data_IF_732650811847
#
_entry.id   IF_732650811847
#
_cell.length_a   1.000
_cell.length_b   1.000
_cell.length_c   1.000
_cell.angle_alpha   90.00
_cell.angle_beta   90.00
_cell.angle_gamma   90.00
#
_symmetry.space_group_name_H-M   'P 1'
#
loop_
_entity.id
_entity.type
_entity.pdbx_description
1 polymer ?
#
# COMPACT_ATOMS: atom_id res chain seq x y z
N UNK A 1 -25.69 -22.55 -6.44
CA UNK A 1 -24.83 -21.81 -5.65
C UNK A 1 -23.89 -20.60 -6.60
N UNK A 2 -22.79 -21.33 -7.67
CA UNK A 2 -22.47 -20.23 -8.34
C UNK A 2 -23.49 -18.76 -8.87
N UNK A 3 -24.45 -19.41 -9.41
CA UNK A 3 -25.34 -18.43 -10.43
C UNK A 3 -25.69 -17.68 -9.21
N UNK A 4 -26.81 -18.34 -8.36
CA UNK A 4 -27.43 -18.09 -7.11
C UNK A 4 -25.82 -16.45 -6.60
N UNK A 5 -25.09 -16.29 -6.38
CA UNK A 5 -24.41 -15.69 -5.93
C UNK A 5 -23.75 -14.28 -6.88
N UNK A 6 -23.67 -14.60 -8.01
CA UNK A 6 -23.74 -13.79 -9.36
C UNK A 6 -25.15 -12.84 -8.96
N UNK A 7 -26.24 -13.85 -9.26
CA UNK A 7 -27.76 -12.61 -9.35
C UNK A 7 -27.79 -12.01 -8.01
N UNK A 8 -27.30 -12.39 -7.29
CA UNK A 8 -27.55 -11.61 -5.46
C UNK A 8 -26.32 -10.86 -5.97
N UNK A 9 -25.11 -10.53 -6.49
CA UNK A 9 -24.39 -9.80 -6.61
C UNK A 9 -24.96 -8.37 -7.35
N UNK A 10 -25.46 -8.94 -8.57
CA UNK A 10 -26.01 -7.81 -9.49
C UNK A 10 -26.62 -6.95 -8.69
N UNK A 11 -27.49 -7.34 -7.50
CA UNK A 11 -28.72 -6.29 -6.91
C UNK A 11 -28.07 -5.83 -5.73
N UNK A 12 -27.16 -6.97 -5.21
CA UNK A 12 -26.74 -6.12 -3.83
C UNK A 12 -25.02 -6.61 -4.00
N UNK A 13 -24.81 -4.83 -4.00
CA UNK A 13 -23.48 -4.79 -3.79
C UNK A 13 -22.92 -4.23 -2.34
N UNK A 14 -21.50 -4.55 -2.12
CA UNK A 14 -20.52 -4.51 -1.23
C UNK A 14 -20.87 -3.17 -0.02
N UNK A 15 -21.54 -1.75 -1.06
CA UNK A 15 -21.76 -0.71 -0.29
C UNK A 15 -23.32 -0.72 0.53
N UNK A 16 -24.20 -1.61 -0.38
CA UNK A 16 -25.51 -1.99 0.16
C UNK A 16 -25.39 -2.82 1.69
N UNK A 17 -24.87 -3.74 1.59
CA UNK A 17 -24.51 -4.48 2.65
C UNK A 17 -23.53 -3.22 3.57
N UNK A 18 -22.74 -2.90 3.20
CA UNK A 18 -21.99 -2.02 3.94
C UNK A 18 -22.91 -0.95 4.97
N UNK A 19 -24.00 -0.56 4.44
CA UNK A 19 -24.82 0.65 4.75
C UNK A 19 -25.96 -0.37 5.29
N UNK A 20 -26.69 -1.37 5.56
CA UNK A 20 -26.77 -2.56 6.41
C UNK A 20 -26.50 -3.08 7.56
N UNK A 21 -25.47 -2.74 7.82
CA UNK A 21 -23.81 -2.79 9.05
C UNK A 21 -24.00 -1.97 9.54
N UNK A 22 -24.93 -0.89 9.13
CA UNK A 22 -24.14 0.78 9.90
C UNK A 22 -23.07 1.42 9.57
N UNK A 23 -22.46 0.99 8.08
CA UNK A 23 -21.40 1.94 7.62
C UNK A 23 -21.88 2.89 6.94
N UNK A 24 -21.23 4.41 7.27
CA UNK A 24 -21.50 5.40 6.49
C UNK A 24 -20.90 6.06 5.55
N UNK A 25 -21.41 6.24 4.62
CA UNK A 25 -20.11 6.85 2.60
C UNK A 25 -19.62 7.73 3.74
N UNK A 26 -18.51 8.27 3.63
CA UNK A 26 -17.45 9.53 3.92
C UNK A 26 -17.63 10.01 2.69
N UNK A 27 -18.35 10.94 2.57
CA UNK A 27 -18.55 12.16 1.60
C UNK A 27 -17.19 12.92 1.47
N UNK A 28 -16.75 12.76 2.65
CA UNK A 28 -15.62 13.76 2.35
C UNK A 28 -13.95 13.29 1.84
N UNK A 29 -14.28 11.63 1.92
CA UNK A 29 -13.39 11.49 0.77
C UNK A 29 -13.45 11.20 -0.35
N UNK A 30 -14.46 11.54 -0.95
CA UNK A 30 -14.64 11.74 -2.35
C UNK A 30 -15.22 10.24 -3.19
N UNK A 31 -15.45 10.68 -4.70
CA UNK A 31 -15.58 9.00 -4.84
C UNK A 31 -14.71 8.99 -6.26
N UNK A 32 -14.16 8.17 -6.55
CA UNK A 32 -13.05 7.91 -7.55
C UNK A 32 -13.23 6.20 -8.16
N UNK A 33 -11.96 6.19 -8.19
CA UNK A 33 -11.87 4.45 -8.26
C UNK A 33 -12.42 3.56 -7.16
N UNK A 34 -12.30 4.43 -5.64
CA UNK A 34 -12.73 3.88 -4.55
C UNK A 34 -13.62 4.95 -3.85
N UNK A 35 -14.39 4.45 -3.15
CA UNK A 35 -14.76 4.82 -2.10
C UNK A 35 -14.60 4.46 -0.56
N UNK A 36 -14.81 5.34 0.33
CA UNK A 36 -14.73 4.98 1.99
C UNK A 36 -15.95 5.02 2.80
N UNK A 37 -16.25 3.70 3.29
CA UNK A 37 -17.46 3.87 4.56
C UNK A 37 -16.43 3.69 5.51
N UNK A 38 -17.25 4.30 6.75
CA UNK A 38 -16.90 3.84 8.30
C UNK A 38 -18.13 3.87 8.96
N UNK A 39 -17.60 3.12 9.93
CA UNK A 39 -18.59 3.42 11.19
C UNK A 39 -17.69 4.25 12.55
N UNK A 40 -18.93 5.03 13.14
CA UNK A 40 -18.17 6.02 14.11
C UNK A 40 -19.26 5.62 15.75
N UNK A 41 -18.10 5.79 16.62
CA UNK A 41 -18.62 5.89 18.06
C UNK A 41 -19.42 6.84 18.00
N UNK A 42 -20.34 6.97 19.26
CA UNK A 42 -21.40 8.04 19.50
C UNK A 42 -20.41 9.38 19.81
N UNK A 43 -19.05 9.16 19.84
CA UNK A 43 -18.37 10.48 20.19
C UNK A 43 -17.40 10.86 18.67
N UNK A 44 -18.34 10.54 17.55
CA UNK A 44 -17.82 10.37 16.26
C UNK A 44 -16.72 10.20 16.00
N UNK A 45 -15.51 9.24 16.87
CA UNK A 45 -14.47 8.55 16.53
C UNK A 45 -14.71 7.66 15.59
N UNK A 46 -13.91 7.49 14.60
CA UNK A 46 -13.70 6.03 13.81
C UNK A 46 -13.12 5.09 14.26
N UNK A 47 -14.53 4.07 14.37
CA UNK A 47 -14.07 2.50 15.08
C UNK A 47 -13.77 1.68 14.03
N UNK A 48 -13.96 1.77 12.42
CA UNK A 48 -14.24 0.81 11.82
C UNK A 48 -14.07 1.76 10.33
N UNK A 49 -13.28 0.91 9.06
CA UNK A 49 -13.25 1.92 7.71
C UNK A 49 -12.69 0.63 7.04
N UNK A 50 -14.08 0.15 5.96
CA UNK A 50 -13.78 -0.40 4.73
C UNK A 50 -13.83 0.85 3.68
N UNK A 51 -13.13 0.12 2.27
CA UNK A 51 -12.45 1.10 1.24
C UNK A 51 -13.21 -0.02 -0.11
N UNK A 52 -14.14 0.50 -0.57
CA UNK A 52 -15.03 -0.38 -1.60
C UNK A 52 -14.72 0.30 -3.27
N UNK A 53 -14.23 -0.75 -3.77
CA UNK A 53 -13.66 -0.41 -5.12
C UNK A 53 -15.25 -0.86 -6.49
N UNK A 54 -14.87 0.12 -7.20
CA UNK A 54 -15.69 -0.29 -8.38
C UNK A 54 -17.14 0.57 -7.97
N UNK A 55 -17.60 1.44 -7.69
CA UNK A 55 -18.71 2.02 -6.62
C UNK A 55 -19.85 2.04 -7.80
N UNK A 56 -19.58 2.24 -8.80
CA UNK A 56 -20.66 2.11 -9.71
C UNK A 56 -21.31 0.96 -10.27
N UNK A 57 -20.61 0.14 -10.02
CA UNK A 57 -21.03 -1.66 -10.63
C UNK A 57 -21.03 -2.71 -8.98
N UNK A 58 -22.25 -2.76 -8.86
CA UNK A 58 -22.37 -3.33 -7.57
C UNK A 58 -21.94 -4.92 -7.67
N UNK A 59 -21.70 -5.37 -9.21
CA UNK A 59 -21.18 -7.05 -9.39
C UNK A 59 -20.12 -7.04 -9.32
N UNK A 60 -19.05 -6.32 -9.48
CA UNK A 60 -17.50 -6.30 -9.80
C UNK A 60 -17.08 -5.73 -8.17
N UNK A 61 -17.73 -4.83 -7.22
CA UNK A 61 -17.56 -4.49 -5.77
C UNK A 61 -16.86 -5.60 -5.04
N UNK A 62 -15.22 -4.55 -4.71
CA UNK A 62 -14.86 -5.53 -3.50
C UNK A 62 -14.65 -4.30 -2.54
N UNK A 63 -14.16 -5.06 -1.16
CA UNK A 63 -13.71 -4.23 -0.21
C UNK A 63 -12.72 -4.91 0.44
N UNK A 64 -12.01 -3.83 0.68
CA UNK A 64 -10.64 -4.31 2.43
C UNK A 64 -11.06 -2.86 3.64
N UNK A 65 -10.55 -4.08 4.53
CA UNK A 65 -10.78 -2.95 5.63
C UNK A 65 -9.16 -2.27 5.88
N UNK A 66 -8.83 -0.95 6.13
CA UNK A 66 -7.67 0.00 6.27
C UNK A 66 -6.89 -0.41 6.86
N UNK A 67 -7.08 -1.35 8.35
CA UNK A 67 -6.52 -1.97 9.23
C UNK A 67 -5.59 -3.51 9.24
N UNK A 68 -6.55 -3.99 7.40
CA UNK A 68 -5.77 -4.91 7.10
C UNK A 68 -6.60 -6.08 7.01
N UNK A 69 -7.35 -6.16 8.08
CA UNK A 69 -8.23 -7.37 8.91
C UNK A 69 -8.88 -8.04 8.13
N UNK A 70 -9.65 -7.67 7.01
CA UNK A 70 -10.15 -8.22 5.80
C UNK A 70 -10.49 -7.41 4.85
N UNK A 71 -11.25 -8.85 3.18
CA UNK A 71 -11.30 -7.94 2.21
C UNK A 71 -12.12 -9.34 1.69
N UNK A 72 -12.67 -8.75 0.78
CA UNK A 72 -13.35 -9.67 -0.30
C UNK A 72 -14.55 -9.12 -1.04
N UNK A 73 -15.74 -9.66 -1.49
CA UNK A 73 -17.22 -9.30 -2.34
C UNK A 73 -18.23 -9.10 -0.94
N UNK A 74 -19.29 -8.92 -1.53
CA UNK A 74 -20.04 -8.64 -0.88
C UNK A 74 -20.81 -9.68 -0.22
N UNK A 75 -20.40 -11.56 -0.67
CA UNK A 75 -20.78 -12.80 -0.23
C UNK A 75 -19.51 -12.33 1.61
N UNK A 76 -18.36 -12.01 1.04
CA UNK A 76 -17.17 -12.28 2.21
C UNK A 76 -17.60 -11.54 2.92
N UNK A 77 -18.39 -9.99 2.98
CA UNK A 77 -18.39 -8.90 3.93
C UNK A 77 -20.09 -9.74 5.00
N UNK A 78 -20.70 -10.04 4.16
CA UNK A 78 -21.73 -10.83 4.49
C UNK A 78 -21.18 -12.25 5.66
N UNK A 79 -20.65 -12.89 4.84
CA UNK A 79 -20.13 -14.07 6.18
C UNK A 79 -18.88 -13.69 7.55
N UNK A 80 -18.42 -12.45 6.94
CA UNK A 80 -17.43 -11.75 7.94
C UNK A 80 -18.32 -11.22 8.98
N UNK A 81 -19.32 -11.11 8.79
CA UNK A 81 -20.86 -10.85 9.72
C UNK A 81 -21.57 -10.94 10.09
N UNK A 82 -21.81 -12.35 9.66
CA UNK A 82 -22.78 -13.50 9.57
C UNK A 82 -24.23 -13.18 10.51
N UNK A 83 -23.48 -12.50 12.19
CA UNK A 83 -24.35 -12.71 13.20
C UNK A 83 -24.91 -11.73 13.25
N UNK A 84 -24.84 -10.69 12.70
CA UNK A 84 -25.33 -9.14 12.81
C UNK A 84 -26.46 -8.60 11.65
N UNK A 85 -26.77 -10.02 11.33
CA UNK A 85 -28.20 -10.11 10.37
C UNK A 85 -29.21 -10.21 10.92
N UNK A 86 -28.82 -11.10 12.39
CA UNK A 86 -30.29 -11.38 13.17
C UNK A 86 -31.25 -12.92 12.22
N UNK A 87 -30.20 -13.68 11.65
CA UNK A 87 -30.59 -14.92 10.75
C UNK A 87 -30.38 -16.03 11.75
N UNK A 88 -31.27 -17.02 11.88
CA UNK A 88 -30.53 -18.37 12.36
C UNK A 88 -30.65 -19.83 11.80
N UNK A 89 -29.70 -20.75 11.54
CA UNK A 89 -30.04 -21.82 10.78
C UNK A 89 -28.79 -22.66 11.32
N UNK A 90 -28.97 -23.13 10.81
CA UNK A 90 -28.24 -25.52 10.94
C UNK A 90 -26.90 -25.13 10.54
N UNK A 91 -26.44 -24.30 9.59
CA UNK A 91 -25.14 -24.38 9.28
C UNK A 91 -24.83 -23.07 8.93
N UNK A 92 -23.76 -22.93 8.11
CA UNK A 92 -23.36 -21.04 7.71
C UNK A 92 -23.95 -21.03 7.06
N UNK A 93 -24.13 -22.09 5.37
CA UNK A 93 -24.42 -22.32 4.61
C UNK A 93 -26.31 -21.76 4.39
N UNK A 94 -27.44 -22.45 5.20
CA UNK A 94 -28.01 -21.75 5.36
C UNK A 94 -28.47 -20.33 6.21
N UNK A 95 -27.75 -20.24 7.00
CA UNK A 95 -27.64 -18.77 7.58
C UNK A 95 -27.01 -17.57 6.63
N UNK A 96 -26.56 -17.95 5.60
CA UNK A 96 -25.68 -17.40 4.31
C UNK A 96 -27.25 -16.81 3.30
N UNK A 97 -27.81 -18.31 3.26
CA UNK A 97 -28.91 -18.16 2.42
C UNK A 97 -30.37 -17.12 2.32
N UNK A 98 -30.49 -17.48 4.00
CA UNK A 98 -31.33 -16.48 4.87
C UNK A 98 -31.09 -14.76 4.92
N UNK A 99 -29.99 -14.56 4.69
CA UNK A 99 -29.25 -13.16 5.01
C UNK A 99 -29.33 -12.68 3.34
N UNK A 100 -29.25 -13.57 2.21
CA UNK A 100 -29.43 -13.25 1.14
C UNK A 100 -30.85 -12.97 0.28
N UNK A 101 -31.91 -14.00 0.94
CA UNK A 101 -32.83 -13.61 0.45
C UNK A 101 -33.24 -12.44 1.65
N UNK A 102 -33.16 -11.91 2.67
CA UNK A 102 -33.74 -11.24 3.31
C UNK A 102 -33.17 -9.81 2.44
N UNK A 103 -31.99 -9.57 2.60
CA UNK A 103 -31.22 -8.39 1.49
C UNK A 103 -31.93 -8.64 0.29
N UNK A 104 -32.37 -9.31 -0.60
CA UNK A 104 -32.70 -9.09 -1.65
C UNK A 104 -34.67 -8.84 -1.55
N UNK A 105 -35.43 -9.29 -0.35
CA UNK A 105 -36.59 -8.96 -0.50
C UNK A 105 -36.96 -7.52 0.48
N UNK A 106 -35.81 -7.19 1.42
CA UNK A 106 -35.82 -5.56 1.80
C UNK A 106 -35.17 -4.62 1.16
N UNK A 107 -35.67 -4.20 -0.09
CA UNK A 107 -35.26 -3.21 -0.83
C UNK A 107 -34.53 -1.72 0.02
N UNK A 108 -34.99 -2.06 0.97
CA UNK A 108 -35.09 0.12 2.01
C UNK A 108 -33.60 0.42 1.78
N UNK A 109 -32.78 -0.43 1.67
CA UNK A 109 -31.32 -0.15 1.65
C UNK A 109 -30.54 0.00 0.75
N UNK A 110 -31.09 -1.01 -0.36
CA UNK A 110 -30.74 -0.76 -1.54
C UNK A 110 -30.83 0.28 -2.57
N UNK A 111 -29.85 1.03 -2.66
CA UNK A 111 -29.76 2.09 -3.65
C UNK A 111 -29.00 1.98 -4.90
N UNK A 112 -29.60 2.87 -5.63
CA UNK A 112 -28.69 2.79 -7.18
C UNK A 112 -27.43 3.33 -6.62
N UNK A 113 -26.41 3.22 -7.46
CA UNK A 113 -24.98 3.29 -7.48
C UNK A 113 -24.89 4.81 -7.57
N UNK A 114 -25.88 5.28 -9.46
CA UNK A 114 -26.41 6.80 -9.66
C UNK A 114 -26.87 7.73 -8.42
N UNK A 115 -27.83 7.45 -7.59
CA UNK A 115 -28.06 8.01 -6.47
C UNK A 115 -27.40 8.03 -4.84
N UNK A 116 -26.89 7.38 -4.94
CA UNK A 116 -26.27 6.82 -3.61
C UNK A 116 -25.05 7.70 -3.83
N UNK A 117 -24.19 8.32 -5.07
CA UNK A 117 -22.79 8.75 -5.41
C UNK A 117 -23.42 9.93 -6.41
N UNK A 118 -24.55 10.29 -6.76
CA UNK A 118 -25.19 11.57 -7.21
C UNK A 118 -24.11 12.92 -6.80
N UNK A 119 -24.02 13.46 -5.76
CA UNK A 119 -23.79 14.74 -5.13
C UNK A 119 -21.66 14.52 -4.87
N UNK A 120 -21.42 13.25 -5.26
CA UNK A 120 -20.03 13.04 -5.30
C UNK A 120 -19.05 13.21 -6.25
N UNK A 121 -18.63 14.69 -6.14
CA UNK A 121 -17.59 14.72 -7.34
C UNK A 121 -16.29 13.88 -6.98
N UNK A 122 -15.50 13.55 -8.37
CA UNK A 122 -13.98 12.72 -8.04
C UNK A 122 -13.49 14.40 -7.35
N UNK A 123 -12.48 13.89 -6.46
CA UNK A 123 -11.50 14.83 -5.74
C UNK A 123 -10.43 14.84 -6.51
N UNK A 124 -10.20 15.90 -6.99
CA UNK A 124 -8.95 16.40 -7.72
C UNK A 124 -8.27 17.25 -7.06
N UNK A 125 -6.35 16.84 -7.21
CA UNK A 125 -6.07 17.57 -6.60
C UNK A 125 -5.74 19.28 -6.77
N UNK A 126 -5.78 19.80 -5.91
CA UNK A 126 -5.93 21.41 -5.96
C UNK A 126 -4.56 22.17 -5.33
N UNK A 127 -3.65 22.06 -6.00
CA UNK A 127 -2.18 22.66 -5.84
C UNK A 127 -2.28 23.87 -5.45
N UNK A 128 -3.31 25.03 -5.61
CA UNK A 128 -3.21 25.84 -4.91
C UNK A 128 -3.89 26.34 -3.22
N UNK A 129 -4.70 25.47 -3.16
CA UNK A 129 -4.66 24.81 -1.65
C UNK A 129 -3.73 24.64 -1.01
N UNK A 130 -2.28 24.56 -0.86
CA UNK A 130 -0.97 24.14 -0.20
C UNK A 130 -0.63 25.66 -0.23
N UNK A 131 -0.02 26.08 0.08
CA UNK A 131 1.77 27.21 0.45
C UNK A 131 2.40 26.14 0.64
N UNK A 132 3.82 26.21 -0.73
CA UNK A 132 4.72 25.99 -0.56
C UNK A 132 5.81 26.37 -0.39
N UNK A 133 6.75 25.81 0.88
CA UNK A 133 8.09 26.50 0.78
C UNK A 133 9.37 25.64 0.82
N UNK A 134 10.53 26.11 0.11
CA UNK A 134 11.53 25.53 -0.23
C UNK A 134 12.20 24.68 1.39
N UNK A 135 12.27 23.44 1.04
CA UNK A 135 12.89 22.60 2.04
C UNK A 135 14.16 22.57 2.41
N UNK A 136 14.95 23.64 1.24
CA UNK A 136 16.35 23.86 1.63
C UNK A 136 16.36 25.24 2.60
N UNK A 137 15.14 26.23 2.33
CA UNK A 137 15.43 27.06 3.22
C UNK A 137 14.80 26.91 4.62
N UNK A 138 14.57 25.90 4.81
CA UNK A 138 13.71 25.80 6.24
C UNK A 138 14.33 24.30 6.78
N UNK A 139 15.87 24.06 6.48
CA UNK A 139 16.51 22.85 6.72
C UNK A 139 16.02 22.37 7.53
N UNK A 140 16.45 22.98 9.18
CA UNK A 140 16.26 22.56 10.31
C UNK A 140 15.14 21.84 10.58
N UNK A 141 14.13 22.28 9.90
CA UNK A 141 12.75 22.57 10.50
C UNK A 141 12.09 21.15 9.84
N UNK A 142 12.85 21.12 8.58
CA UNK A 142 12.41 19.46 7.79
C UNK A 142 13.11 18.54 8.40
N UNK A 143 14.50 18.91 9.01
CA UNK A 143 15.73 17.65 9.74
C UNK A 143 14.98 17.20 10.75
N UNK A 144 13.66 17.81 11.57
CA UNK A 144 13.28 17.80 12.32
C UNK A 144 12.48 16.16 11.89
N UNK A 145 12.00 16.13 10.85
CA UNK A 145 10.87 14.99 10.59
C UNK A 145 11.86 13.71 10.40
N UNK A 146 13.35 14.07 10.27
CA UNK A 146 13.98 12.80 9.42
C UNK A 146 14.77 12.14 11.34
N UNK A 147 15.12 13.22 11.75
CA UNK A 147 15.82 12.78 12.73
C UNK A 147 15.25 11.93 14.02
N UNK A 148 13.51 11.64 13.90
CA UNK A 148 13.09 10.90 14.77
C UNK A 148 12.70 9.61 14.31
N UNK A 149 13.28 9.57 12.59
CA UNK A 149 13.79 8.75 12.07
C UNK A 149 15.02 7.66 11.66
N UNK A 150 15.95 8.51 12.65
CA UNK A 150 17.22 7.87 12.04
C UNK A 150 17.89 8.13 10.81
N UNK A 151 16.96 9.46 10.01
CA UNK A 151 17.95 9.33 8.42
C UNK A 151 18.61 10.90 9.11
N UNK A 152 19.99 10.29 8.64
CA UNK A 152 21.33 11.57 8.59
C UNK A 152 21.43 12.63 7.96
N UNK A 153 21.94 13.68 8.20
CA UNK A 153 21.99 15.10 7.56
C UNK A 153 22.50 14.77 5.80
N UNK A 154 23.16 13.97 6.52
CA UNK A 154 23.68 13.88 4.63
C UNK A 154 22.62 13.42 3.39
N UNK A 155 21.96 12.27 4.13
CA UNK A 155 20.83 11.48 2.90
C UNK A 155 19.88 12.84 2.67
N UNK A 156 19.27 13.64 3.87
CA UNK A 156 18.34 14.61 3.76
C UNK A 156 18.60 15.37 2.74
N UNK A 157 20.25 16.10 2.64
CA UNK A 157 20.09 17.37 2.12
C UNK A 157 20.76 16.53 0.03
N UNK A 158 21.08 15.10 0.08
CA UNK A 158 21.34 14.36 -1.00
C UNK A 158 19.66 14.61 -2.10
N UNK A 159 18.35 14.18 -1.06
CA UNK A 159 17.34 14.65 -1.62
C UNK A 159 16.53 15.61 -1.18
N UNK A 160 17.14 16.67 -0.65
CA UNK A 160 16.42 18.20 -0.78
C UNK A 160 15.38 18.56 -2.31
N UNK A 161 16.15 17.86 -3.04
CA UNK A 161 15.23 18.54 -4.58
C UNK A 161 14.22 17.83 -4.49
N UNK A 162 13.75 17.12 -3.79
CA UNK A 162 12.61 15.87 -3.86
C UNK A 162 11.80 15.77 -2.94
N UNK A 163 11.86 17.02 -2.03
CA UNK A 163 10.71 16.84 -1.07
C UNK A 163 10.51 18.55 -0.74
N UNK A 164 9.59 18.80 0.00
CA UNK A 164 8.72 19.98 0.01
C UNK A 164 8.16 20.18 1.88
N UNK A 165 8.04 21.41 2.15
CA UNK A 165 7.78 21.82 3.46
C UNK A 165 6.26 22.70 2.47
N UNK A 166 4.58 22.12 3.45
CA UNK A 166 3.58 22.33 2.90
C UNK A 166 2.97 22.52 3.90
N UNK A 167 1.69 23.81 3.90
CA UNK A 167 0.99 24.08 4.72
C UNK A 167 -0.54 24.07 3.66
N UNK A 168 -1.57 22.87 4.37
CA UNK A 168 -2.79 23.04 4.08
C UNK A 168 -3.52 24.27 4.20
N UNK A 169 -3.98 25.33 3.47
CA UNK A 169 -4.52 26.22 3.65
C UNK A 169 -6.16 26.18 4.17
N UNK A 170 -6.69 25.19 3.77
CA UNK A 170 -8.09 24.65 4.14
C UNK A 170 -8.09 24.05 5.19
N UNK A 171 -7.33 23.54 5.68
CA UNK A 171 -7.51 22.35 7.22
C UNK A 171 -7.92 23.14 8.29
N UNK A 172 -8.59 22.93 9.18
CA UNK A 172 -9.01 23.20 10.24
C UNK A 172 -7.64 23.52 11.14
N UNK A 173 -6.16 22.82 10.96
CA UNK A 173 -5.48 23.38 11.78
C UNK A 173 -4.06 23.39 10.94
N UNK A 174 -3.57 24.59 10.41
CA UNK A 174 -2.33 24.83 9.46
C UNK A 174 -1.09 24.78 9.95
N UNK A 175 -0.90 23.00 10.07
CA UNK A 175 0.36 22.63 10.18
C UNK A 175 1.06 22.64 8.73
N UNK A 176 2.68 22.58 9.36
CA UNK A 176 3.40 22.88 8.12
C UNK A 176 3.85 20.69 8.11
N UNK A 177 3.85 20.39 6.99
CA UNK A 177 3.71 19.01 7.43
C UNK A 177 4.90 19.19 6.18
N UNK A 178 5.56 17.85 5.87
CA UNK A 178 6.75 17.26 5.09
C UNK A 178 6.03 16.75 3.96
N UNK A 179 6.77 17.40 2.62
CA UNK A 179 5.95 16.35 1.71
C UNK A 179 5.99 15.89 0.92
N UNK A 180 6.46 14.53 0.10
CA UNK A 180 6.53 14.00 -0.91
C UNK A 180 6.01 14.35 -2.20
N UNK A 181 6.48 15.30 -2.91
CA UNK A 181 5.20 15.22 -3.98
C UNK A 181 5.57 14.42 -5.26
N UNK A 182 4.19 13.97 -5.71
CA UNK A 182 3.52 13.11 -6.60
C UNK A 182 4.02 13.89 -7.87
N UNK A 183 4.80 13.20 -9.21
CA UNK A 183 4.94 13.52 -10.51
C UNK A 183 4.63 12.37 -11.17
N UNK A 184 4.03 12.41 -12.29
CA UNK A 184 4.58 11.50 -13.53
C UNK A 184 5.81 11.23 -13.96
N UNK A 185 6.34 10.14 -14.21
CA UNK A 185 7.99 10.42 -14.71
C UNK A 185 8.27 11.63 -15.94
N UNK A 186 9.08 12.07 -15.93
CA UNK A 186 9.37 13.29 -16.80
C UNK A 186 8.95 14.32 -16.73
N UNK A 187 7.99 14.23 -15.85
CA UNK A 187 6.93 15.39 -15.70
C UNK A 187 7.21 16.94 -14.19
N UNK A 188 7.76 17.90 -14.25
CA UNK A 188 7.35 18.83 -13.26
C UNK A 188 6.41 18.63 -12.04
N UNK A 189 4.87 18.65 -12.98
CA UNK A 189 3.63 19.54 -12.51
C UNK A 189 3.21 18.25 -11.62
N UNK A 190 3.16 18.41 -10.52
CA UNK A 190 2.82 18.22 -8.98
C UNK A 190 1.20 17.66 -9.10
N UNK A 191 1.09 16.27 -8.80
CA UNK A 191 -0.45 16.14 -9.00
C UNK A 191 -0.93 15.03 -7.51
N UNK A 192 -0.17 15.47 -6.56
CA UNK A 192 -0.22 15.57 -5.41
C UNK A 192 0.52 14.86 -4.22
N UNK A 193 0.48 15.30 -2.99
CA UNK A 193 1.26 15.05 -2.06
C UNK A 193 1.35 13.95 -0.86
N UNK A 194 2.08 13.29 -0.19
CA UNK A 194 2.21 12.39 0.84
C UNK A 194 2.67 13.06 1.86
N UNK A 195 1.98 13.46 2.50
CA UNK A 195 1.99 13.81 3.59
C UNK A 195 2.18 14.04 5.06
N UNK A 196 3.34 13.99 5.56
CA UNK A 196 4.20 13.38 6.96
C UNK A 196 4.39 14.58 8.11
N UNK A 197 3.63 15.12 9.01
CA UNK A 197 3.71 15.55 10.12
C UNK A 197 4.16 15.15 11.64
N UNK A 198 3.95 15.99 12.81
CA UNK A 198 3.90 15.45 14.08
C UNK A 198 3.37 13.99 14.31
N UNK A 199 3.49 14.00 15.31
CA UNK A 199 2.77 12.75 15.78
C UNK A 199 2.24 11.67 15.00
N UNK A 200 2.94 11.36 14.62
CA UNK A 200 2.91 10.06 13.15
C UNK A 200 1.88 9.94 12.31
N UNK A 201 1.35 11.76 11.98
CA UNK A 201 0.37 12.02 11.24
C UNK A 201 1.21 11.61 9.76
N UNK A 202 0.21 10.99 8.82
CA UNK A 202 0.70 10.45 7.79
C UNK A 202 -0.84 10.46 6.94
N UNK A 203 -0.72 11.09 5.67
CA UNK A 203 -1.74 11.13 4.98
C UNK A 203 -1.61 11.82 3.19
N UNK A 204 -2.20 11.04 2.19
CA UNK A 204 -2.45 11.57 0.69
C UNK A 204 -3.09 13.04 1.09
N UNK A 205 -2.38 13.89 0.34
CA UNK A 205 -3.40 15.17 -0.01
C UNK A 205 -4.73 14.74 -0.73
N UNK A 206 -5.53 15.65 -0.28
CA UNK A 206 -6.88 15.53 -1.12
C UNK A 206 -7.01 15.63 -2.36
N UNK A 207 -7.51 14.62 -3.41
CA UNK A 207 -6.88 14.56 -4.81
C UNK A 207 -5.79 14.02 -5.38
N UNK A 208 -4.72 13.49 -4.25
CA UNK A 208 -3.84 13.03 -4.97
C UNK A 208 -3.65 11.99 -6.12
N UNK A 209 -3.11 12.28 -7.33
CA UNK A 209 -3.17 11.40 -8.70
C UNK A 209 -2.44 10.26 -8.00
N UNK A 210 -2.79 8.88 -7.28
CA UNK A 210 -2.19 7.88 -6.93
C UNK A 210 -2.71 6.96 -7.85
N UNK A 211 -3.34 7.14 -9.00
CA UNK A 211 -3.49 6.12 -10.19
C UNK A 211 -2.37 5.99 -11.10
N UNK A 212 -1.78 7.33 -11.71
CA UNK A 212 -0.12 7.43 -12.70
C UNK A 212 0.64 8.58 -12.00
N UNK A 213 0.57 9.13 -10.63
CA UNK A 213 1.81 9.48 -10.38
C UNK A 213 2.21 8.85 -9.13
N UNK A 214 3.78 9.17 -8.73
CA UNK A 214 4.08 8.76 -7.51
C UNK A 214 5.03 9.99 -7.13
N UNK A 215 5.74 9.38 -5.59
CA UNK A 215 6.73 10.36 -5.47
C UNK A 215 8.23 9.70 -6.10
N UNK A 216 8.78 10.23 -7.21
CA UNK A 216 10.03 10.24 -7.92
C UNK A 216 11.13 11.16 -7.87
N UNK A 217 12.30 10.37 -6.52
CA UNK A 217 13.38 10.97 -6.71
C UNK A 217 14.31 10.59 -7.98
N UNK A 218 14.68 11.23 -8.43
CA UNK A 218 15.23 10.98 -10.49
C UNK A 218 16.91 11.55 -9.62
N UNK A 219 17.78 10.81 -10.03
CA UNK A 219 19.01 11.43 -9.83
C UNK A 219 19.75 11.14 -11.30
N UNK A 220 19.38 11.12 -12.32
CA UNK A 220 19.40 11.12 -13.77
C UNK A 220 19.75 12.36 -14.71
N UNK A 221 19.36 13.42 -13.56
CA UNK A 221 19.10 14.60 -14.04
C UNK A 221 17.93 14.66 -15.76
N UNK A 222 17.07 14.25 -15.64
CA UNK A 222 16.30 13.83 -16.74
C UNK A 222 16.40 13.44 -18.04
N UNK A 223 17.41 12.15 -17.81
CA UNK A 223 17.98 11.71 -18.91
C UNK A 223 17.42 9.95 -18.50
N UNK A 224 16.84 9.92 -19.09
CA UNK A 224 16.15 8.35 -18.68
C UNK A 224 16.67 6.92 -19.54
N UNK A 225 17.53 7.44 -20.38
CA UNK A 225 18.57 6.16 -20.77
C UNK A 225 19.79 6.18 -19.82
N UNK A 226 19.65 6.99 -19.38
CA UNK A 226 20.95 6.94 -17.85
C UNK A 226 20.76 6.39 -17.05
N UNK A 227 19.46 5.89 -16.76
CA UNK A 227 19.09 5.23 -15.60
C UNK A 227 19.44 3.58 -15.64
N UNK A 228 20.22 3.15 -14.71
CA UNK A 228 20.23 1.73 -14.46
C UNK A 228 19.47 0.80 -13.36
N UNK A 229 19.41 1.59 -12.83
CA UNK A 229 18.55 1.22 -11.72
C UNK A 229 17.59 2.12 -11.27
N UNK A 230 16.17 1.18 -11.19
CA UNK A 230 14.71 2.03 -10.53
C UNK A 230 14.25 1.17 -9.36
N UNK A 231 14.37 1.70 -7.92
CA UNK A 231 13.77 1.29 -6.25
C UNK A 231 12.64 1.44 -6.30
N UNK A 232 11.97 0.73 -5.88
CA UNK A 232 10.62 0.84 -5.62
C UNK A 232 10.04 0.52 -4.03
N UNK A 233 9.80 1.48 -3.05
CA UNK A 233 9.24 1.44 -2.32
C UNK A 233 7.54 1.43 -1.37
N UNK A 234 7.59 1.36 -0.60
CA UNK A 234 6.17 1.74 -0.09
C UNK A 234 6.08 3.04 0.47
N UNK A 235 7.20 3.90 0.85
CA UNK A 235 7.16 5.25 1.01
C UNK A 235 8.75 5.97 0.97
N UNK A 236 9.03 7.16 0.83
CA UNK A 236 10.00 7.90 0.54
C UNK A 236 10.80 7.81 1.90
N UNK A 237 10.17 7.50 2.96
CA UNK A 237 11.56 7.46 4.19
C UNK A 237 11.92 5.98 3.95
N UNK A 238 11.43 4.80 3.79
CA UNK A 238 11.96 3.97 3.55
C UNK A 238 13.33 4.30 1.83
N UNK A 239 12.72 4.85 1.08
CA UNK A 239 13.54 4.97 -0.01
C UNK A 239 15.30 5.65 0.26
N UNK A 240 14.46 6.57 1.31
CA UNK A 240 15.77 7.62 1.72
C UNK A 240 16.78 6.64 2.62
N UNK A 241 15.66 6.21 3.77
CA UNK A 241 16.60 4.91 4.20
C UNK A 241 17.88 4.03 4.01
N UNK A 242 17.02 3.33 2.69
CA UNK A 242 17.66 2.13 1.85
C UNK A 242 18.73 3.16 1.25
N UNK A 243 18.84 4.42 1.12
CA UNK A 243 20.19 4.91 0.36
C UNK A 243 20.80 5.16 1.61
N UNK A 244 20.88 5.75 2.78
CA UNK A 244 21.68 6.29 3.48
C UNK A 244 22.42 4.76 4.27
N UNK A 245 21.83 3.38 4.08
CA UNK A 245 22.40 2.37 4.53
C UNK A 245 23.08 1.52 3.45
N UNK A 246 22.66 2.19 1.86
CA UNK A 246 23.55 1.07 1.33
C UNK A 246 24.27 2.28 0.07
N UNK A 247 24.29 3.44 0.67
CA UNK A 247 25.08 4.63 -0.71
C UNK A 247 26.74 4.23 -1.46
N UNK A 248 27.27 3.60 -0.63
CA UNK A 248 28.50 3.38 -0.82
C UNK A 248 28.64 2.12 -1.62
N UNK A 249 27.17 1.32 -2.07
CA UNK A 249 26.76 0.22 -3.13
C UNK A 249 26.58 0.99 -4.00
N UNK A 250 25.81 2.25 -4.35
CA UNK A 250 24.62 2.32 -5.27
C UNK A 250 26.01 3.67 -6.05
N UNK A 251 25.53 3.84 -7.48
CA UNK A 251 25.80 4.52 -8.33
C UNK A 251 24.44 5.47 -8.30
N UNK A 252 24.64 6.97 -7.54
CA UNK A 252 23.62 7.72 -7.38
C UNK A 252 23.17 8.37 -9.23
N UNK A 253 23.72 8.72 -9.83
CA UNK A 253 23.79 9.57 -11.02
C UNK A 253 22.31 8.41 -11.86
N UNK A 254 22.74 7.27 -12.42
CA UNK A 254 22.41 6.15 -12.62
C UNK A 254 20.93 5.46 -11.50
N UNK A 255 20.55 6.15 -10.76
CA UNK A 255 19.49 5.58 -10.27
C UNK A 255 18.52 6.66 -10.07
N UNK A 256 17.49 5.77 -9.47
CA UNK A 256 16.02 6.60 -9.48
C UNK A 256 15.26 5.61 -8.08
N UNK A 257 14.55 6.16 -7.10
CA UNK A 257 13.89 6.28 -6.17
C UNK A 257 12.82 6.57 -6.32
N UNK A 258 11.46 5.28 -6.18
CA UNK A 258 10.28 5.52 -6.21
C UNK A 258 9.30 4.82 -5.26
N UNK A 259 8.42 5.91 -4.20
CA UNK A 259 7.55 5.76 -3.66
C UNK A 259 6.38 5.76 -4.21
N UNK A 260 5.45 4.80 -3.72
CA UNK A 260 3.97 4.71 -4.48
C UNK A 260 2.91 4.93 -3.11
N UNK A 261 3.66 5.09 -2.22
CA UNK A 261 2.91 5.31 -1.23
C UNK A 261 1.79 4.36 -0.40
N UNK A 262 2.31 3.10 -0.60
CA UNK A 262 1.37 1.92 0.12
C UNK A 262 1.18 1.12 -1.60
N UNK A 263 -0.09 0.62 -1.94
CA UNK A 263 -0.45 -0.04 -2.53
C UNK A 263 -0.49 1.05 -3.87
N UNK A 264 -0.06 0.32 -5.08
CA UNK A 264 0.18 1.17 -6.39
C UNK A 264 -1.15 0.59 -7.37
N UNK A 265 -1.15 1.37 -8.24
CA UNK A 265 -1.86 1.12 -9.82
C UNK A 265 -0.99 0.44 -10.79
N UNK A 266 -1.94 -0.20 -11.51
CA UNK A 266 -0.86 -0.70 -12.82
C UNK A 266 -0.42 0.49 -13.53
N UNK A 267 -1.37 1.54 -13.62
CA UNK A 267 -0.70 2.71 -14.33
C UNK A 267 0.85 3.45 -13.46
N UNK A 268 0.61 3.81 -12.33
CA UNK A 268 2.04 3.98 -11.91
C UNK A 268 2.99 2.80 -12.05
N UNK A 269 3.07 1.64 -12.20
CA UNK A 269 3.90 0.93 -12.81
C UNK A 269 4.58 0.92 -14.03
N UNK A 270 3.27 1.20 -14.87
CA UNK A 270 3.48 1.10 -16.57
C UNK A 270 4.54 2.10 -16.75
N UNK A 271 3.76 3.22 -16.42
CA UNK A 271 3.93 4.66 -16.52
C UNK A 271 5.95 4.91 -16.33
N UNK A 272 5.98 4.40 -15.08
CA UNK A 272 7.96 4.57 -14.63
C UNK A 272 8.57 3.64 -15.45
N UNK A 273 7.98 2.58 -15.53
CA UNK A 273 8.64 1.62 -16.91
C UNK A 273 8.68 1.53 -18.21
N UNK A 274 7.73 2.57 -18.34
CA UNK A 274 7.83 3.03 -20.16
C UNK A 274 8.75 3.96 -20.33
N UNK A 275 9.20 4.80 -19.32
CA UNK A 275 9.90 6.08 -19.33
C UNK A 275 11.21 5.88 -18.47
N UNK A 276 11.60 4.31 -18.03
CA UNK A 276 12.83 3.95 -17.93
C UNK A 276 13.11 2.80 -18.52
N UNK A 277 13.00 2.15 -19.65
CA UNK A 277 12.91 0.80 -20.15
C UNK A 277 13.95 0.10 -20.06
N UNK A 278 14.79 0.94 -19.67
CA UNK A 278 16.61 0.26 -19.95
C UNK A 278 17.37 -0.37 -18.77
N UNK A 279 16.32 0.32 -17.52
CA UNK A 279 16.77 0.53 -16.27
C UNK A 279 16.30 -1.62 -15.52
N UNK A 280 17.03 -1.35 -14.68
CA UNK A 280 16.65 -3.08 -14.04
C UNK A 280 15.37 -1.98 -12.84
N UNK A 281 14.09 -3.00 -12.50
CA UNK A 281 13.62 -2.88 -11.47
C UNK A 281 13.56 -3.70 -10.28
N UNK A 282 13.94 -2.73 -8.77
CA UNK A 282 14.25 -3.56 -8.09
C UNK A 282 13.06 -3.10 -7.13
N UNK A 283 12.62 -4.13 -6.42
CA UNK A 283 11.64 -4.81 -4.87
C UNK A 283 12.17 -4.32 -3.88
N UNK A 284 12.31 -3.16 -3.55
CA UNK A 284 12.21 -2.92 -2.04
C UNK A 284 11.28 -2.69 -1.11
N UNK A 285 10.27 -2.69 -1.54
CA UNK A 285 8.72 -3.07 -0.45
C UNK A 285 9.56 -3.61 0.98
N UNK A 286 8.46 -3.26 2.11
CA UNK A 286 8.34 -4.36 3.29
C UNK A 286 8.76 -5.74 3.25
N UNK A 287 9.25 -6.35 4.26
CA UNK A 287 9.02 -7.31 4.37
C UNK A 287 7.91 -8.22 4.52
N UNK A 288 6.74 -7.30 5.22
CA UNK A 288 5.52 -7.97 5.64
C UNK A 288 4.76 -8.45 4.49
N UNK A 289 3.81 -9.19 4.62
CA UNK A 289 2.69 -10.02 3.81
C UNK A 289 2.64 -9.13 2.81
N UNK A 290 1.66 -7.68 2.91
CA UNK A 290 1.99 -6.92 1.47
C UNK A 290 2.54 -6.65 0.77
N UNK A 291 4.27 -6.23 1.38
CA UNK A 291 4.96 -5.94 0.53
C UNK A 291 5.48 -6.58 -0.33
N UNK A 292 5.15 -8.10 0.50
CA UNK A 292 6.03 -8.84 -0.43
C UNK A 292 5.15 -9.30 -1.80
N UNK A 293 3.68 -9.54 -1.62
CA UNK A 293 2.75 -9.16 -2.39
C UNK A 293 2.69 -7.90 -3.49
N UNK A 294 3.34 -7.28 -2.95
CA UNK A 294 3.35 -6.04 -4.32
C UNK A 294 5.13 -6.57 -5.31
N UNK A 295 5.65 -6.97 -4.62
CA UNK A 295 6.76 -7.49 -5.29
C UNK A 295 6.14 -8.63 -6.44
N UNK A 296 5.78 -9.97 -5.83
CA UNK A 296 4.42 -10.59 -6.69
C UNK A 296 3.55 -10.21 -7.72
N UNK A 297 2.77 -8.88 -7.32
CA UNK A 297 2.14 -8.05 -8.14
C UNK A 297 3.12 -7.23 -9.68
N UNK A 298 3.99 -6.74 -9.39
CA UNK A 298 4.84 -6.05 -10.04
C UNK A 298 5.22 -6.86 -10.85
N UNK A 299 6.31 -8.11 -10.48
CA UNK A 299 6.32 -9.25 -11.18
C UNK A 299 5.50 -9.63 -12.74
N UNK A 300 4.27 -10.04 -11.80
CA UNK A 300 3.50 -10.33 -12.67
C UNK A 300 2.82 -8.96 -13.42
N UNK A 301 2.65 -8.29 -13.36
CA UNK A 301 2.28 -7.03 -14.64
C UNK A 301 3.55 -7.06 -15.51
N UNK A 302 4.91 -6.74 -15.18
CA UNK A 302 6.15 -6.71 -16.02
C UNK A 302 6.44 -7.51 -17.00
N UNK A 303 6.03 -8.69 -16.10
CA UNK A 303 6.35 -10.46 -17.26
C UNK A 303 5.38 -10.29 -18.49
N UNK A 304 3.66 -9.58 -18.37
CA UNK A 304 2.65 -10.19 -18.58
C UNK A 304 1.85 -11.28 -18.44
N UNK A 305 2.21 -11.69 -17.72
CA UNK A 305 1.73 -13.06 -16.77
C UNK A 305 0.75 -12.97 -16.24
N UNK A 306 -0.31 -12.57 -16.04
CA UNK A 306 -1.37 -12.46 -14.67
C UNK A 306 -1.27 -13.90 -13.73
N UNK A 307 -1.23 -13.19 -12.78
CA UNK A 307 -1.36 -13.85 -11.06
C UNK A 307 -2.13 -13.17 -10.49
N UNK A 308 -2.79 -14.23 -10.19
CA UNK A 308 -4.84 -14.05 -9.62
C UNK A 308 -3.73 -14.26 -8.08
N UNK A 309 -4.57 -13.31 -6.99
CA UNK A 309 -3.54 -14.01 -5.30
C UNK A 309 -4.87 -13.64 -4.68
N UNK A 310 -5.34 -14.39 -3.72
CA UNK A 310 -6.10 -14.96 -2.87
C UNK A 310 -5.41 -15.29 -1.41
N UNK A 311 -5.46 -14.27 -0.48
CA UNK A 311 -5.46 -14.42 0.67
C UNK A 311 -6.48 -14.92 1.97
N UNK A 312 -5.99 -16.12 2.62
CA UNK A 312 -6.35 -16.41 3.76
C UNK A 312 -5.93 -16.17 5.43
N UNK A 313 -6.75 -16.93 6.11
CA UNK A 313 -5.83 -16.38 7.68
C UNK A 313 -4.65 -17.19 7.60
N UNK A 314 -4.40 -18.35 7.05
CA UNK A 314 -2.91 -18.47 7.21
C UNK A 314 -2.35 -18.93 6.17
N UNK A 315 -3.03 -18.91 4.76
CA UNK A 315 -2.47 -19.02 3.21
C UNK A 315 -2.71 -17.68 2.58
N UNK A 316 -1.64 -17.90 1.76
CA UNK A 316 -1.90 -17.33 0.31
C UNK A 316 -1.97 -18.06 -1.12
N UNK A 317 -3.12 -17.80 -1.64
CA UNK A 317 -3.18 -18.80 -3.27
C UNK A 317 -2.97 -18.01 -4.00
N UNK A 318 -1.82 -18.38 -5.34
CA UNK A 318 -1.26 -17.82 -6.02
C UNK A 318 -1.85 -19.07 -7.55
N UNK A 319 -2.63 -18.00 -8.50
CA UNK A 319 -3.16 -18.58 -9.44
C UNK A 319 -2.78 -18.03 -10.69
N UNK A 320 -1.91 -18.92 -12.14
CA UNK A 320 -1.67 -18.34 -13.12
C UNK A 320 -2.03 -19.48 -14.00
N UNK A 321 -3.34 -19.22 -14.84
CA UNK A 321 -3.46 -20.02 -15.89
C UNK A 321 -4.74 -20.79 -14.64
N UNK A 322 -3.86 -22.26 -15.29
CA UNK A 322 -4.66 -23.39 -14.94
C UNK A 322 -3.37 -24.17 -13.32
N UNK A 323 -2.45 -23.53 -13.08
CA UNK A 323 -1.46 -23.80 -12.52
C UNK A 323 -2.19 -22.71 -10.99
N UNK A 324 -2.36 -23.87 -10.16
CA UNK A 324 -2.32 -22.66 -8.26
C UNK A 324 -0.89 -23.49 -7.84
N UNK A 325 -1.15 -22.20 -6.45
CA UNK A 325 0.21 -22.58 -5.82
C UNK A 325 -0.38 -21.37 -4.27
N UNK A 326 -0.02 -22.62 -2.84
CA UNK A 326 -0.51 -22.82 -1.76
C UNK A 326 0.35 -22.52 -0.79
N UNK A 327 0.52 -21.39 -0.37
CA UNK A 327 1.53 -20.78 0.82
C UNK A 327 1.90 -20.73 1.76
N UNK A 328 1.70 -21.21 2.78
CA UNK A 328 2.04 -20.81 4.12
C UNK A 328 2.15 -19.25 3.90
N UNK A 329 1.68 -17.82 5.17
CA UNK A 329 1.81 -16.74 5.07
C UNK A 329 3.17 -16.67 5.48
N UNK A 330 4.06 -17.38 6.21
CA UNK A 330 5.42 -17.63 6.34
C UNK A 330 6.42 -17.85 5.39
N UNK A 331 5.96 -18.42 4.75
CA UNK A 331 6.91 -19.14 3.50
C UNK A 331 6.94 -18.25 2.27
N UNK A 332 5.92 -17.38 1.79
CA UNK A 332 6.04 -16.90 0.81
C UNK A 332 7.00 -15.84 0.52
N UNK A 333 7.62 -15.96 -0.47
CA UNK A 333 8.37 -14.66 -1.19
C UNK A 333 8.35 -14.86 -2.69
N UNK A 334 9.00 -13.84 -3.49
CA UNK A 334 8.66 -13.11 -4.80
C UNK A 334 9.41 -14.66 -5.43
N UNK A 335 10.67 -15.13 -5.17
CA UNK A 335 11.38 -16.10 -5.46
C UNK A 335 10.92 -17.37 -5.78
N UNK A 336 9.91 -17.56 -4.34
CA UNK A 336 9.69 -18.68 -4.71
C UNK A 336 8.11 -19.22 -5.32
N UNK A 337 7.17 -18.00 -5.82
CA UNK A 337 6.01 -18.06 -6.04
C UNK A 337 6.35 -17.87 -7.72
N UNK A 338 7.91 -16.97 -7.90
CA UNK A 338 8.39 -17.29 -9.45
C UNK A 338 8.64 -18.06 -9.91
N UNK A 339 9.97 -18.92 -8.65
CA UNK A 339 10.14 -20.82 -9.24
C UNK A 339 8.87 -21.33 -9.44
N UNK A 340 8.04 -21.58 -8.24
CA UNK A 340 6.74 -22.42 -8.84
C UNK A 340 5.68 -22.48 -9.77
N UNK A 341 5.25 -20.88 -10.32
CA UNK A 341 4.93 -21.00 -11.21
C UNK A 341 5.41 -20.58 -12.09
N UNK A 342 6.17 -20.67 -12.66
CA UNK A 342 7.21 -20.64 -13.88
C UNK A 342 7.45 -19.57 -14.47
N UNK A 343 7.50 -18.17 -13.60
CA UNK A 343 7.68 -16.65 -13.87
C UNK A 343 8.98 -15.98 -14.37
N UNK A 344 9.16 -15.78 -15.87
CA UNK A 344 10.35 -14.92 -16.20
C UNK A 344 10.67 -13.88 -15.06
N UNK A 345 12.01 -13.87 -14.86
CA UNK A 345 12.41 -12.57 -13.88
C UNK A 345 12.55 -10.98 -14.53
N UNK A 346 12.07 -10.53 -14.36
CA UNK A 346 11.50 -9.07 -14.74
C UNK A 346 12.13 -8.12 -13.60
N UNK A 347 11.66 -8.27 -11.97
CA UNK A 347 12.16 -7.66 -10.89
C UNK A 347 13.27 -8.56 -9.73
N UNK A 348 14.23 -7.46 -9.67
CA UNK A 348 15.01 -8.03 -9.14
C UNK A 348 14.48 -7.44 -7.38
N UNK A 349 15.02 -8.05 -6.31
CA UNK A 349 15.02 -8.34 -5.07
C UNK A 349 16.28 -7.91 -4.42
N UNK A 350 15.69 -6.69 -3.97
CA UNK A 350 16.62 -5.85 -2.23
C UNK A 350 15.94 -5.52 -1.22
N UNK A 351 15.13 -6.27 -0.22
CA UNK A 351 14.88 -6.30 0.78
C UNK A 351 15.20 -5.74 1.65
N UNK A 352 15.10 -5.08 2.77
CA UNK A 352 15.87 -4.84 4.50
C UNK A 352 15.70 -6.00 4.92
N UNK A 353 17.05 -6.16 5.71
CA UNK A 353 17.78 -7.57 6.58
C UNK A 353 16.46 -8.26 7.27
N UNK A 354 16.27 -9.67 7.05
CA UNK A 354 14.92 -10.36 7.58
C UNK A 354 14.48 -9.77 8.81
N UNK A 355 15.55 -9.53 10.12
CA UNK A 355 15.58 -8.94 10.97
C UNK A 355 14.27 -7.78 11.22
N UNK A 356 14.49 -6.58 9.95
CA UNK A 356 13.59 -5.64 9.88
C UNK A 356 12.31 -5.67 8.99
N UNK A 357 11.24 -5.01 9.67
CA UNK A 357 10.12 -4.71 8.74
C UNK A 357 10.69 -3.94 7.37
N UNK A 358 10.70 -3.23 7.16
CA UNK A 358 11.26 -2.24 6.39
C UNK A 358 12.52 -1.36 6.36
N UNK A 359 13.11 -0.29 5.24
CA UNK A 359 14.37 0.05 5.58
C UNK A 359 14.12 1.31 6.42
N UNK A 360 13.42 1.73 6.97
CA UNK A 360 13.75 2.85 7.52
C UNK A 360 13.42 2.17 9.16
N UNK A 361 13.48 1.03 9.52
CA UNK A 361 13.40 -0.18 10.64
C UNK A 361 14.81 -0.08 11.14
N UNK A 362 15.53 -0.53 9.68
CA UNK A 362 17.32 -0.54 9.92
C UNK A 362 17.61 0.33 10.20
N UNK A 363 17.40 1.87 9.75
CA UNK A 363 17.88 3.09 10.14
C UNK A 363 17.42 3.09 11.86
N UNK A 364 16.45 3.20 12.62
CA UNK A 364 15.90 3.28 13.82
C UNK A 364 16.60 1.78 14.41
N UNK A 365 16.93 0.92 13.94
CA UNK A 365 17.63 0.11 14.66
C UNK A 365 16.34 -0.97 15.51
N UNK A 366 15.04 -0.81 14.99
CA UNK A 366 13.79 -1.67 15.41
C UNK A 366 13.60 -2.94 14.63
N UNK A 367 14.44 -3.64 15.54
CA UNK A 367 14.23 -5.40 14.56
C UNK A 367 12.49 -5.94 15.23
N UNK A 368 11.84 -6.82 14.35
CA UNK A 368 10.64 -6.85 14.26
C UNK A 368 11.05 -8.19 16.03
N UNK A 369 9.63 -7.84 16.70
CA UNK A 369 9.52 -8.38 18.32
C UNK A 369 9.72 -9.61 17.88
N UNK A 370 9.47 -10.53 16.83
CA UNK A 370 8.80 -12.30 16.90
C UNK A 370 10.16 -12.74 16.22
N UNK A 371 11.07 -12.45 15.73
CA UNK A 371 12.51 -13.12 15.49
C UNK A 371 13.50 -13.37 16.33
N UNK A 372 13.73 -14.23 15.87
CA UNK A 372 14.67 -15.00 16.88
C UNK A 372 16.07 -13.93 16.53
N UNK A 373 16.77 -12.91 17.24
CA UNK A 373 17.99 -11.88 16.79
C UNK A 373 19.20 -12.93 17.16
N UNK A 374 19.63 -13.84 15.92
CA UNK A 374 20.78 -14.38 16.48
C UNK A 374 22.24 -13.00 16.11
N UNK A 375 22.18 -12.83 17.36
CA UNK A 375 22.82 -11.70 18.14
C UNK A 375 24.39 -12.02 17.36
N UNK A 376 24.99 -11.17 16.27
CA UNK A 376 26.73 -11.10 15.85
C UNK A 376 27.52 -11.32 17.11
N UNK A 377 27.02 -10.97 18.10
CA UNK A 377 27.68 -11.36 19.38
C UNK A 377 27.72 -13.04 19.94
N UNK A 378 26.77 -13.48 20.11
CA UNK A 378 26.28 -14.28 20.54
C UNK A 378 27.30 -16.01 19.49
N UNK A 379 26.95 -15.05 18.13
CA UNK A 379 28.31 -16.30 17.07
C UNK A 379 29.60 -16.27 17.32
N UNK A 380 30.11 -15.08 17.52
CA UNK A 380 31.36 -14.91 18.22
C UNK A 380 31.62 -15.22 19.87
N UNK A 381 30.99 -15.12 20.81
CA UNK A 381 30.79 -16.33 21.83
C UNK A 381 31.13 -17.57 22.26
N UNK A 382 29.58 -18.14 20.69
CA UNK A 382 29.97 -19.46 20.50
C UNK A 382 31.57 -19.86 19.62
N UNK A 383 31.97 -19.19 19.09
CA UNK A 383 33.29 -19.41 18.43
C UNK A 383 34.78 -19.50 19.02
N UNK A 384 34.46 -18.16 20.49
CA UNK A 384 35.20 -18.31 21.34
C UNK A 384 34.90 -19.16 22.39
N UNK A 385 34.46 -19.84 22.60
CA UNK A 385 34.07 -20.93 23.36
C UNK A 385 34.08 -22.98 22.63
N UNK A 386 33.97 -22.46 21.85
CA UNK A 386 34.07 -23.49 21.06
C UNK A 386 35.78 -23.84 20.85
N UNK A 387 36.79 -22.70 20.40
CA UNK A 387 38.50 -22.64 20.92
C UNK A 387 38.65 -22.61 22.04
N UNK A 388 38.24 -22.24 23.22
CA UNK A 388 38.90 -22.54 24.40
C UNK A 388 38.21 -23.96 24.75
N UNK A 389 37.28 -24.60 24.25
CA UNK A 389 36.98 -26.24 24.18
C UNK A 389 37.81 -27.14 23.42
N UNK A 390 38.62 -26.33 22.90
CA UNK A 390 39.68 -27.38 21.39
C UNK A 390 38.89 -28.09 20.87
N UNK A 391 37.83 -27.54 20.35
CA UNK A 391 37.04 -28.29 19.56
C UNK A 391 37.00 -27.57 18.09
N UNK A 392 37.95 -27.32 17.63
CA UNK A 392 38.30 -26.45 16.06
C UNK A 392 39.52 -26.86 15.94
#
# INVERSE_FOLDING_TARGET
MFEEYKAFKEKVGVDDVAAYLGYKLDRKAGVGKYVEYNIRDGRGRKIDSIVISHPGDKSSQTYFHRNGASGGDAISLIKANINSFGVTGSSEAEMLAAVMSKLTSDDTFITKAEDRYRDMKPQTFDIGRFQMENAAEHFEAVMSFFRARSIDEETVRTFLPFIMRVTDTEAQYKYKDLAFPYTKPGSEKIEGFELRGYNNFRQKAPGTNSSSAAWIADFTKEQPDSAKNVYFFESGYDAMAFYQVNKSRLILETSVFVSTGGTFSSQQIKGITDYYPQARYWDCFDNDIPGILYGVRMESQLSGQFVNIVTTDDTIIFQKGANELRLKKDEVSLNKVRERLGMDRHVYVWKAPKAFKDWNDVTMNKPMKDLPVKNKYQRDENLREKRRKGTL
#
